data_IF_482019717476
#
_entry.id   IF_482019717476
#
_cell.length_a   1.000
_cell.length_b   1.000
_cell.length_c   1.000
_cell.angle_alpha   90.00
_cell.angle_beta   90.00
_cell.angle_gamma   90.00
#
_symmetry.space_group_name_H-M   'P 1'
#
loop_
_entity.id
_entity.type
_entity.pdbx_description
1 polymer ?
#
# COMPACT_ATOMS: atom_id res chain seq x y z
N UNK A 1 -3.78 -18.03 0.06
CA UNK A 1 -4.57 -16.95 -0.66
C UNK A 1 -3.71 -16.17 -0.62
N UNK A 2 -3.21 -15.04 -1.86
CA UNK A 2 -2.71 -13.90 -1.41
C UNK A 2 -3.76 -12.97 -2.08
N UNK A 3 -4.58 -11.73 -1.56
CA UNK A 3 -4.95 -11.30 -2.06
C UNK A 3 -5.22 -10.00 -2.27
N UNK A 4 -4.37 -9.44 -3.62
CA UNK A 4 -4.45 -8.12 -3.95
C UNK A 4 -5.38 -7.06 -4.33
N UNK A 5 -6.20 -7.86 -4.53
CA UNK A 5 -7.16 -7.80 -5.71
C UNK A 5 -8.65 -6.32 -4.93
N UNK A 6 -8.30 -4.91 -5.44
CA UNK A 6 -8.93 -3.83 -4.72
C UNK A 6 -8.77 -2.91 -5.58
N UNK A 7 -9.69 -2.02 -5.93
CA UNK A 7 -9.77 -0.63 -6.51
C UNK A 7 -8.66 0.34 -4.88
N UNK A 8 -8.12 1.07 -5.79
CA UNK A 8 -6.50 1.51 -4.72
C UNK A 8 -6.48 2.97 -5.01
N UNK A 9 -7.00 3.73 -5.79
CA UNK A 9 -7.08 5.28 -6.28
C UNK A 9 -7.90 6.19 -5.15
N UNK A 10 -7.32 6.80 -4.11
CA UNK A 10 -7.59 7.69 -3.25
C UNK A 10 -8.49 8.58 -3.66
N UNK A 11 -8.13 9.66 -4.74
CA UNK A 11 -9.02 10.38 -5.22
C UNK A 11 -10.42 9.86 -5.71
N UNK A 12 -10.13 8.84 -7.16
CA UNK A 12 -11.37 8.02 -7.55
C UNK A 12 -12.42 7.26 -6.34
N UNK A 13 -11.43 6.98 -5.11
CA UNK A 13 -12.56 6.36 -3.89
C UNK A 13 -13.60 7.71 -3.29
N UNK A 14 -12.79 9.01 -3.38
CA UNK A 14 -13.94 9.87 -3.28
C UNK A 14 -15.03 10.41 -4.23
N UNK A 15 -14.96 10.38 -5.30
CA UNK A 15 -15.89 10.87 -6.57
C UNK A 15 -16.60 9.31 -6.58
N UNK A 16 -15.99 8.04 -6.41
CA UNK A 16 -16.97 7.04 -6.67
C UNK A 16 -17.49 6.03 -5.29
N UNK A 17 -17.55 6.55 -4.10
CA UNK A 17 -17.23 5.82 -2.85
C UNK A 17 -18.24 4.52 -2.70
N UNK A 18 -19.07 4.16 -3.48
CA UNK A 18 -20.08 2.80 -3.14
C UNK A 18 -19.59 1.98 -4.14
N UNK A 19 -18.57 2.70 -5.58
CA UNK A 19 -18.05 1.41 -6.20
C UNK A 19 -17.02 0.80 -5.29
N UNK A 20 -16.32 1.60 -4.22
CA UNK A 20 -15.28 0.93 -4.05
C UNK A 20 -15.70 0.05 -2.19
N UNK A 21 -16.77 0.68 -1.90
CA UNK A 21 -17.42 -0.47 -0.92
C UNK A 21 -17.37 -1.87 -1.44
N UNK A 22 -18.36 -1.55 -2.44
CA UNK A 22 -19.09 -2.81 -3.55
C UNK A 22 -18.22 -3.74 -3.86
N UNK A 23 -16.60 -2.97 -4.83
CA UNK A 23 -15.89 -3.84 -5.02
C UNK A 23 -14.61 -4.69 -4.33
N UNK A 24 -14.43 -3.26 -3.16
CA UNK A 24 -13.20 -4.04 -2.35
C UNK A 24 -14.10 -5.00 -1.22
N UNK A 25 -15.12 -4.80 -0.22
CA UNK A 25 -15.43 -5.52 0.56
C UNK A 25 -16.24 -7.15 -0.56
N UNK A 26 -16.49 -6.75 -1.32
CA UNK A 26 -17.25 -7.32 -2.18
C UNK A 26 -16.15 -8.85 -2.45
N UNK A 27 -15.09 -8.16 -3.10
CA UNK A 27 -14.41 -9.51 -3.62
C UNK A 27 -13.71 -10.04 -2.69
N UNK A 28 -13.62 -8.93 -0.92
CA UNK A 28 -13.28 -9.89 0.15
C UNK A 28 -13.56 -10.76 0.71
N UNK A 29 -15.30 -10.44 0.72
CA UNK A 29 -16.44 -11.31 1.47
C UNK A 29 -15.93 -12.72 0.44
N UNK A 30 -16.13 -12.70 -1.06
CA UNK A 30 -15.38 -13.52 -1.72
C UNK A 30 -14.98 -14.58 -1.52
N UNK A 31 -13.47 -13.84 -1.39
CA UNK A 31 -11.86 -14.82 -0.63
C UNK A 31 -12.31 -15.23 0.66
N UNK A 32 -13.35 -15.05 1.48
CA UNK A 32 -13.32 -15.13 2.60
C UNK A 32 -14.55 -16.66 2.37
N UNK A 33 -15.63 -16.63 1.67
CA UNK A 33 -16.24 -17.85 1.27
C UNK A 33 -16.03 -18.82 0.59
N UNK A 34 -14.79 -18.27 -0.48
CA UNK A 34 -13.42 -19.19 -1.08
C UNK A 34 -12.61 -20.24 0.20
N UNK A 35 -12.31 -19.50 0.97
CA UNK A 35 -11.18 -19.76 2.33
C UNK A 35 -11.93 -20.73 2.98
N UNK A 36 -12.90 -20.87 3.27
CA UNK A 36 -14.19 -21.49 4.06
C UNK A 36 -14.64 -22.61 3.49
N UNK A 37 -15.30 -22.55 2.00
CA UNK A 37 -15.54 -23.76 1.23
C UNK A 37 -14.72 -24.68 1.26
N UNK A 38 -13.73 -24.24 0.45
CA UNK A 38 -12.32 -24.98 0.28
C UNK A 38 -11.15 -25.39 1.30
N UNK A 39 -11.56 -25.09 2.25
CA UNK A 39 -10.77 -25.33 3.91
C UNK A 39 -9.42 -24.83 3.59
N UNK A 40 -9.05 -23.69 2.79
CA UNK A 40 -7.48 -22.56 2.32
C UNK A 40 -7.11 -22.31 3.91
N UNK A 41 -5.83 -23.00 4.42
CA UNK A 41 -5.61 -22.68 5.75
C UNK A 41 -4.26 -21.41 6.06
N UNK A 42 -4.09 -20.55 4.64
CA UNK A 42 -4.02 -19.09 4.67
C UNK A 42 -4.09 -18.29 3.60
N UNK A 43 -4.16 -16.96 4.62
CA UNK A 43 -4.27 -16.13 3.66
C UNK A 43 -3.63 -14.96 4.25
N UNK A 44 -3.22 -14.56 3.09
CA UNK A 44 -2.37 -12.87 3.20
C UNK A 44 -2.92 -11.74 2.68
N UNK A 45 -3.32 -10.77 3.16
CA UNK A 45 -4.48 -9.99 2.82
C UNK A 45 -3.37 -8.70 2.24
N UNK A 46 -3.77 -7.78 1.72
CA UNK A 46 -2.83 -6.44 1.07
C UNK A 46 -3.95 -5.26 1.98
N UNK A 47 -3.24 -4.96 2.62
CA UNK A 47 -4.01 -4.16 3.59
C UNK A 47 -3.06 -2.67 2.96
N UNK A 48 -3.10 -1.58 4.09
CA UNK A 48 -2.86 -0.35 3.62
C UNK A 48 -2.45 0.54 4.87
N UNK A 49 -1.21 1.20 5.36
CA UNK A 49 -0.85 2.18 5.96
C UNK A 49 -1.73 3.87 6.00
N UNK A 50 -2.54 4.00 5.18
CA UNK A 50 -3.83 4.60 5.10
C UNK A 50 -4.92 4.57 6.12
N UNK A 51 -4.66 3.22 6.69
CA UNK A 51 -5.38 2.82 7.70
C UNK A 51 -5.61 3.79 9.29
N UNK A 52 -4.52 4.14 9.47
CA UNK A 52 -3.80 5.30 10.40
C UNK A 52 -4.41 6.36 10.34
N UNK A 53 -4.56 6.98 9.17
CA UNK A 53 -5.31 8.43 9.10
C UNK A 53 -4.37 9.52 9.10
N UNK A 54 -4.62 10.37 9.78
CA UNK A 54 -3.43 11.46 10.09
C UNK A 54 -3.26 11.36 11.65
N UNK A 55 -2.02 10.76 11.60
CA UNK A 55 -1.09 10.89 12.82
C UNK A 55 -0.36 11.19 13.26
N UNK A 56 -0.43 11.59 14.32
CA UNK A 56 1.00 12.89 14.34
C UNK A 56 1.84 12.16 15.41
N UNK A 57 1.89 11.43 15.73
CA UNK A 57 3.35 10.75 16.25
C UNK A 57 3.94 9.66 15.68
N UNK A 58 4.73 9.66 15.02
CA UNK A 58 5.84 9.17 14.01
C UNK A 58 6.79 8.91 14.42
N UNK A 59 7.68 7.32 13.87
CA UNK A 59 6.90 6.39 13.18
C UNK A 59 5.72 5.90 13.58
N UNK A 60 4.77 5.65 13.08
CA UNK A 60 3.63 4.69 13.05
C UNK A 60 4.07 2.86 13.78
N UNK A 61 3.30 2.37 14.38
CA UNK A 61 4.24 0.98 14.42
C UNK A 61 2.49 -0.11 14.64
N UNK A 62 2.56 -1.42 14.36
CA UNK A 62 1.34 -2.31 14.48
C UNK A 62 0.01 -1.93 15.93
N UNK A 63 0.61 -1.33 16.97
CA UNK A 63 -0.09 -1.28 17.94
C UNK A 63 -0.60 0.17 17.87
N UNK A 64 0.08 1.25 17.01
CA UNK A 64 -0.88 2.27 16.65
C UNK A 64 -2.24 1.96 16.23
N UNK A 65 -3.09 2.87 16.76
CA UNK A 65 -4.50 2.58 16.58
C UNK A 65 -5.12 3.35 14.88
N UNK A 66 -5.45 2.62 14.39
CA UNK A 66 -6.17 2.64 13.79
C UNK A 66 -7.27 4.27 13.42
N UNK A 67 -6.03 5.21 13.01
CA UNK A 67 -7.39 6.69 13.02
C UNK A 67 -8.67 6.62 12.08
N UNK A 68 -9.18 7.98 11.76
CA UNK A 68 -10.11 8.51 11.68
C UNK A 68 -10.43 8.11 9.67
N UNK A 69 -10.68 7.43 9.28
CA UNK A 69 -10.64 7.33 7.58
C UNK A 69 -10.60 8.37 6.99
N UNK A 70 -9.56 9.19 5.90
CA UNK A 70 -9.84 10.35 5.14
C UNK A 70 -10.55 9.95 4.06
N UNK A 71 -10.24 8.52 3.62
CA UNK A 71 -11.16 8.60 2.39
C UNK A 71 -11.83 6.82 2.20
N UNK A 72 -12.59 6.44 1.14
CA UNK A 72 -13.51 5.45 1.33
C UNK A 72 -13.00 4.31 0.70
N UNK A 73 -11.40 4.55 0.13
CA UNK A 73 -10.54 3.54 0.49
C UNK A 73 -9.40 2.95 1.37
N UNK A 74 -9.04 3.94 2.56
CA UNK A 74 -8.96 3.60 3.85
C UNK A 74 -9.77 3.01 4.23
N UNK A 75 -11.06 3.44 4.37
CA UNK A 75 -12.11 2.71 5.45
C UNK A 75 -12.13 1.28 5.16
N UNK A 76 -12.51 1.31 3.49
CA UNK A 76 -12.44 -0.43 3.08
C UNK A 76 -11.64 -1.30 3.57
N UNK A 77 -10.22 -0.56 3.78
CA UNK A 77 -9.09 -1.56 4.43
C UNK A 77 -9.09 -1.72 5.63
N UNK A 78 -9.57 -1.05 7.02
CA UNK A 78 -9.97 -0.90 8.42
C UNK A 78 -10.74 -1.72 8.19
N UNK A 79 -12.27 -1.90 7.42
CA UNK A 79 -13.45 -2.71 7.43
C UNK A 79 -13.12 -4.04 7.05
N UNK A 80 -12.06 -4.60 6.18
CA UNK A 80 -11.66 -5.50 5.77
C UNK A 80 -10.66 -6.27 6.67
N UNK A 81 -9.50 -5.11 7.35
CA UNK A 81 -9.06 -6.25 8.81
C UNK A 81 -10.15 -6.66 9.43
N UNK A 82 -11.11 -5.58 9.69
CA UNK A 82 -11.74 -6.17 11.21
C UNK A 82 -12.60 -7.61 10.51
N UNK A 83 -12.87 -7.49 9.01
CA UNK A 83 -13.78 -8.44 8.68
C UNK A 83 -13.03 -9.89 9.12
N UNK A 84 -11.76 -9.92 8.39
CA UNK A 84 -10.61 -11.02 8.45
C UNK A 84 -10.56 -11.55 9.79
N UNK A 85 -10.42 -10.20 11.02
CA UNK A 85 -10.27 -10.18 12.35
C UNK A 85 -11.45 -11.37 13.08
N UNK A 86 -12.69 -10.92 12.72
CA UNK A 86 -13.62 -11.69 13.10
C UNK A 86 -14.00 -13.15 12.45
N UNK A 87 -13.69 -13.01 11.00
CA UNK A 87 -13.89 -14.49 10.47
C UNK A 87 -12.69 -15.28 11.03
N UNK A 88 -11.48 -15.39 11.27
CA UNK A 88 -10.43 -16.36 11.86
C UNK A 88 -11.06 -16.57 12.96
N UNK A 89 -11.66 -15.59 14.08
CA UNK A 89 -12.06 -15.96 15.50
C UNK A 89 -13.24 -17.10 15.72
N UNK A 90 -13.87 -17.14 14.25
CA UNK A 90 -15.12 -18.48 14.01
C UNK A 90 -14.31 -19.48 13.25
N UNK A 91 -13.38 -19.27 12.75
CA UNK A 91 -12.45 -20.44 11.59
C UNK A 91 -11.15 -20.39 12.24
N UNK A 92 -10.84 -21.63 13.41
CA UNK A 92 -9.54 -21.29 13.96
C UNK A 92 -8.11 -21.85 12.92
N UNK A 93 -8.95 -23.15 11.86
CA UNK A 93 -8.10 -23.46 11.01
C UNK A 93 -6.99 -22.65 10.01
N UNK A 94 -8.05 -21.39 9.81
CA UNK A 94 -7.14 -20.34 8.88
C UNK A 94 -6.34 -19.76 10.27
N UNK A 95 -5.21 -19.32 9.01
CA UNK A 95 -3.69 -18.31 9.46
C UNK A 95 -3.81 -17.24 8.37
N UNK A 96 -4.27 -15.85 8.82
CA UNK A 96 -4.06 -14.46 8.47
C UNK A 96 -3.34 -13.46 8.51
N UNK A 97 -2.56 -13.37 7.76
CA UNK A 97 -1.56 -12.05 7.89
C UNK A 97 -2.39 -10.94 6.97
N UNK A 98 -2.17 -9.64 7.72
CA UNK A 98 -2.49 -8.65 7.35
C UNK A 98 -1.57 -7.26 7.16
N UNK A 99 -0.79 -7.18 5.57
CA UNK A 99 0.01 -6.51 5.43
C UNK A 99 0.04 -5.25 5.07
N UNK A 100 0.76 -3.71 5.99
CA UNK A 100 -0.24 -2.37 5.70
C UNK A 100 0.98 -1.94 4.55
N UNK A 101 0.71 -1.71 3.71
CA UNK A 101 2.03 -1.62 2.54
C UNK A 101 1.90 -0.01 2.90
N UNK A 102 2.93 0.77 2.84
CA UNK A 102 3.56 2.07 2.55
C UNK A 102 3.40 2.39 1.18
N UNK A 103 4.38 3.24 0.61
CA UNK A 103 4.45 3.64 -0.73
C UNK A 103 5.27 2.36 -1.74
N UNK A 104 4.31 1.16 -2.75
CA UNK A 104 5.31 0.71 -3.32
C UNK A 104 5.65 0.98 -4.03
N UNK A 105 7.09 0.77 -4.75
CA UNK A 105 7.70 1.58 -6.02
C UNK A 105 9.03 0.65 -6.61
N UNK A 106 8.91 1.18 -7.61
CA UNK A 106 10.25 0.51 -8.47
C UNK A 106 9.64 -0.98 -9.60
N UNK A 107 10.67 -1.52 -10.12
CA UNK A 107 10.50 -2.60 -10.95
C UNK A 107 11.23 -4.00 -10.71
N UNK A 108 11.10 -4.62 -11.24
CA UNK A 108 12.26 -6.17 -10.93
C UNK A 108 13.53 -5.96 -12.27
N UNK A 109 13.87 -5.95 -11.10
CA UNK A 109 15.88 -5.79 -12.32
C UNK A 109 15.85 -6.27 -13.70
N UNK A 110 15.14 -7.59 -14.12
CA UNK A 110 14.64 -8.32 -15.68
C UNK A 110 14.09 -7.12 -16.77
N UNK A 111 12.99 -5.68 -15.89
CA UNK A 111 12.67 -4.85 -16.52
C UNK A 111 11.68 -5.65 -17.58
N UNK A 112 11.33 -6.57 -17.17
CA UNK A 112 10.17 -7.66 -18.22
C UNK A 112 8.82 -6.63 -17.38
N UNK A 113 8.88 -6.04 -16.37
CA UNK A 113 7.46 -5.71 -15.78
C UNK A 113 7.80 -4.34 -15.29
N UNK A 114 6.60 -3.28 -14.85
CA UNK A 114 6.78 -2.00 -14.46
C UNK A 114 5.46 -1.56 -13.88
N UNK A 115 5.40 -0.56 -13.82
CA UNK A 115 4.24 -0.04 -13.12
C UNK A 115 3.36 0.73 -13.96
N UNK A 116 2.74 0.39 -14.58
CA UNK A 116 1.85 1.12 -15.98
C UNK A 116 0.09 1.35 -15.33
N UNK A 117 -0.22 2.71 -15.37
CA UNK A 117 -0.86 3.46 -15.21
C UNK A 117 -1.88 3.24 -16.08
N UNK A 118 -3.65 2.32 -16.60
CA UNK A 118 -4.02 2.84 -17.87
C UNK A 118 -4.12 4.06 -17.58
N UNK A 119 -4.58 5.27 -16.84
CA UNK A 119 -5.14 6.85 -17.09
C UNK A 119 -3.76 7.59 -16.67
N UNK A 120 -4.02 8.56 -16.41
CA UNK A 120 -2.65 9.40 -16.02
C UNK A 120 -2.43 8.72 -14.64
N UNK A 121 -1.07 8.82 -14.42
CA UNK A 121 -0.39 8.59 -12.86
C UNK A 121 -0.42 9.48 -11.56
N UNK A 122 -0.99 8.75 -10.74
CA UNK A 122 -1.55 9.70 -9.84
C UNK A 122 0.20 9.38 -8.42
N UNK A 123 0.52 8.37 -8.88
CA UNK A 123 1.86 8.43 -7.79
C UNK A 123 3.19 8.91 -8.38
N UNK A 124 4.12 9.38 -7.38
CA UNK A 124 5.40 9.96 -7.49
C UNK A 124 6.40 9.18 -8.33
N UNK A 125 6.64 8.18 -8.56
CA UNK A 125 7.56 7.73 -9.27
C UNK A 125 6.70 7.58 -10.79
N UNK A 126 5.84 7.15 -11.15
CA UNK A 126 5.51 6.97 -12.00
C UNK A 126 5.60 8.40 -12.52
N UNK A 127 4.93 9.14 -12.26
CA UNK A 127 5.28 11.19 -12.66
C UNK A 127 6.38 11.12 -13.28
N UNK A 128 7.48 11.01 -12.17
CA UNK A 128 8.95 11.18 -12.52
C UNK A 128 9.12 10.49 -13.57
N UNK A 129 9.44 9.10 -13.83
CA UNK A 129 9.67 8.86 -14.77
C UNK A 129 8.65 8.81 -16.38
N UNK A 130 7.74 9.33 -16.45
CA UNK A 130 6.74 9.58 -17.40
C UNK A 130 7.27 11.03 -17.70
N UNK A 131 7.98 11.89 -16.94
CA UNK A 131 8.51 13.11 -16.70
C UNK A 131 10.10 13.00 -17.80
N UNK A 132 10.67 12.54 -16.71
CA UNK A 132 12.31 11.85 -17.16
C UNK A 132 12.13 11.31 -19.01
N UNK A 133 10.97 10.73 -19.52
CA UNK A 133 11.16 10.03 -20.54
C UNK A 133 10.22 11.26 -21.57
N UNK A 134 9.77 12.76 -20.92
CA UNK A 134 9.35 13.43 -22.16
C UNK A 134 7.62 12.61 -22.17
N UNK A 135 7.04 12.09 -21.60
CA UNK A 135 5.67 11.53 -22.02
C UNK A 135 4.85 13.60 -20.85
N UNK A 136 5.20 13.54 -19.60
CA UNK A 136 4.88 14.86 -18.91
C UNK A 136 5.92 15.72 -19.01
N UNK A 137 5.19 16.90 -19.84
CA UNK A 137 6.34 18.23 -20.04
C UNK A 137 6.53 19.05 -18.70
N UNK A 138 5.56 18.91 -18.03
CA UNK A 138 6.06 19.74 -16.85
C UNK A 138 5.22 18.61 -15.35
N UNK A 139 6.03 18.36 -14.08
CA UNK A 139 5.47 17.58 -13.40
C UNK A 139 4.81 18.88 -12.22
N UNK A 140 3.86 18.82 -11.61
CA UNK A 140 3.67 19.63 -10.07
C UNK A 140 4.10 18.98 -8.97
N UNK A 141 4.78 19.69 -8.40
CA UNK A 141 5.24 19.03 -6.61
C UNK A 141 4.11 20.48 -5.78
N UNK A 142 2.85 19.48 -5.24
CA UNK A 142 2.15 19.87 -4.71
C UNK A 142 2.30 20.50 -2.88
N UNK A 143 3.50 21.97 -3.57
CA UNK A 143 3.86 22.40 -2.12
C UNK A 143 5.16 22.25 -1.54
N UNK A 144 6.04 23.43 -0.62
CA UNK A 144 7.32 23.70 -0.16
C UNK A 144 6.84 23.91 1.09
N UNK A 145 6.25 24.26 1.36
CA UNK A 145 5.53 25.09 2.65
C UNK A 145 5.28 23.76 4.15
N UNK A 146 5.25 22.83 3.95
CA UNK A 146 4.94 21.69 4.83
C UNK A 146 5.78 21.89 6.04
N UNK A 147 5.36 21.16 7.19
CA UNK A 147 6.28 21.12 8.42
C UNK A 147 6.89 20.04 7.96
N UNK A 148 8.16 19.89 7.26
CA UNK A 148 8.85 19.01 6.88
C UNK A 148 9.99 19.77 6.64
N UNK A 149 11.62 18.54 6.68
CA UNK A 149 12.70 19.20 6.73
C UNK A 149 13.18 20.10 5.51
N UNK A 150 12.26 20.53 4.11
CA UNK A 150 12.63 20.73 2.86
C UNK A 150 11.30 20.95 2.43
N UNK A 151 10.44 20.86 2.96
CA UNK A 151 8.96 21.91 3.20
C UNK A 151 7.61 21.39 2.20
N UNK A 152 8.99 20.33 1.49
CA UNK A 152 7.69 18.78 0.81
C UNK A 152 7.10 17.82 1.58
N UNK A 153 6.07 17.39 0.94
CA UNK A 153 5.64 16.18 1.69
C UNK A 153 6.59 14.86 1.59
N UNK A 154 6.59 14.12 3.01
CA UNK A 154 7.14 12.65 3.41
C UNK A 154 6.39 11.38 2.81
N UNK A 155 6.94 10.42 2.67
CA UNK A 155 6.36 9.37 2.31
C UNK A 155 7.40 8.05 2.67
N UNK A 156 7.09 7.29 3.07
CA UNK A 156 7.90 5.49 3.31
C UNK A 156 7.90 5.06 1.84
N UNK A 157 8.84 4.87 1.07
CA UNK A 157 9.02 4.10 -0.08
C UNK A 157 9.79 2.80 0.38
N UNK A 158 8.86 1.47 -0.24
CA UNK A 158 9.73 0.15 -0.15
C UNK A 158 9.43 -0.57 -1.52
N UNK A 159 10.49 -0.63 -1.82
CA UNK A 159 10.81 -1.53 -3.46
C UNK A 159 10.05 -2.72 -3.45
N UNK A 160 9.32 -2.61 -4.81
CA UNK A 160 8.12 -3.81 -4.97
C UNK A 160 8.76 -5.20 -4.88
N UNK A 161 9.94 -5.40 -5.08
CA UNK A 161 11.17 -6.70 -4.75
C UNK A 161 11.20 -6.99 -3.02
N UNK A 162 10.95 -6.03 -2.20
CA UNK A 162 11.58 -6.09 -1.20
C UNK A 162 9.47 -6.73 -0.36
N UNK A 163 8.44 -5.79 -0.93
CA UNK A 163 7.29 -6.37 -0.70
C UNK A 163 6.85 -7.68 -0.96
N UNK A 164 7.45 -7.93 -2.49
CA UNK A 164 7.16 -9.54 -3.04
C UNK A 164 7.98 -10.72 -1.88
N UNK A 165 9.44 -9.91 -1.43
CA UNK A 165 9.43 -10.65 -0.42
C UNK A 165 9.01 -11.30 0.69
N UNK A 166 8.46 -10.05 1.49
CA UNK A 166 8.05 -9.87 2.70
C UNK A 166 6.47 -10.43 2.71
N UNK A 167 6.02 -10.88 1.69
CA UNK A 167 4.83 -12.16 1.07
C UNK A 167 5.42 -13.58 1.43
N UNK A 168 6.42 -13.47 0.84
CA UNK A 168 6.99 -14.95 0.76
C UNK A 168 6.87 -15.78 2.54
N UNK A 169 7.72 -14.51 3.27
CA UNK A 169 8.44 -14.97 4.25
C UNK A 169 6.74 -14.37 5.24
N UNK A 170 5.89 -13.84 5.12
CA UNK A 170 4.56 -14.02 6.05
C UNK A 170 4.09 -15.62 5.44
N UNK A 171 3.78 -16.06 4.30
CA UNK A 171 3.14 -17.23 4.04
C UNK A 171 4.07 -18.52 4.84
N UNK A 172 5.62 -18.30 4.81
CA UNK A 172 5.74 -19.00 5.99
C UNK A 172 6.15 -18.88 7.10
N UNK A 173 5.95 -17.92 7.85
CA UNK A 173 5.59 -17.08 9.25
C UNK A 173 4.20 -18.42 9.77
N UNK A 174 3.44 -17.54 9.14
CA UNK A 174 1.76 -18.61 8.98
C UNK A 174 1.86 -19.96 8.93
N UNK A 175 2.64 -20.86 7.95
CA UNK A 175 2.90 -22.42 7.93
C UNK A 175 3.45 -22.73 9.19
N UNK A 176 4.46 -22.14 9.65
CA UNK A 176 5.26 -22.48 11.13
C UNK A 176 4.93 -22.13 12.31
N UNK A 177 3.41 -21.36 12.40
CA UNK A 177 2.59 -20.99 13.41
C UNK A 177 1.90 -21.75 13.87
N UNK A 178 1.96 -23.15 15.11
CA UNK A 178 1.21 -23.74 15.32
C UNK A 178 0.17 -23.68 16.70
N UNK A 179 0.54 -22.22 16.97
CA UNK A 179 -0.72 -21.74 17.87
C UNK A 179 -1.82 -21.30 17.00
N UNK A 180 -3.19 -21.39 17.41
CA UNK A 180 -4.68 -20.86 16.48
C UNK A 180 -5.74 -20.34 18.09
N UNK A 181 -6.25 -19.34 17.05
CA UNK A 181 -6.44 -18.70 15.87
C UNK A 181 -5.16 -17.56 15.38
N UNK A 182 -4.90 -17.07 14.13
CA UNK A 182 -3.96 -16.94 13.90
C UNK A 182 -4.07 -15.45 13.17
N UNK A 183 -4.34 -14.24 13.66
CA UNK A 183 -4.59 -12.97 13.12
C UNK A 183 -3.68 -12.19 13.40
N UNK A 184 -2.40 -12.00 12.33
CA UNK A 184 -1.17 -11.00 12.82
C UNK A 184 -1.22 -9.73 11.83
N UNK A 185 -0.15 -8.43 12.08
CA UNK A 185 -0.79 -7.43 10.88
C UNK A 185 1.11 -7.52 11.61
N UNK A 186 1.27 -6.95 10.25
CA UNK A 186 3.22 -6.20 9.41
C UNK A 186 2.45 -5.13 8.64
N UNK A 187 3.68 -3.71 9.54
CA UNK A 187 3.89 -2.56 8.35
C UNK A 187 5.49 -3.02 7.23
N UNK A 188 5.10 -2.86 6.65
CA UNK A 188 5.30 -2.93 5.42
C UNK A 188 6.51 -1.35 4.82
N UNK A 189 7.06 -0.87 5.64
CA UNK A 189 7.67 0.66 4.97
C UNK A 189 9.12 -0.02 5.58
N UNK A 190 9.95 1.52 5.03
CA UNK A 190 11.32 1.41 5.61
C UNK A 190 11.55 1.94 6.67
N UNK A 191 10.64 2.60 7.56
CA UNK A 191 10.56 3.61 8.90
C UNK A 191 11.87 4.68 8.53
N UNK A 192 12.35 5.02 6.99
CA UNK A 192 12.80 6.32 6.68
C UNK A 192 12.06 7.10 6.12
N UNK A 193 11.18 8.07 6.55
CA UNK A 193 10.60 8.85 5.35
C UNK A 193 11.93 9.72 4.42
N UNK A 194 10.99 9.69 3.00
CA UNK A 194 11.44 10.50 2.42
C UNK A 194 10.69 11.66 1.55
N UNK A 195 11.02 12.93 1.56
CA UNK A 195 10.71 13.94 0.87
C UNK A 195 10.55 13.77 -0.58
N UNK A 196 9.59 14.45 -1.63
CA UNK A 196 9.37 14.63 -3.05
C UNK A 196 10.78 15.39 -3.45
N UNK A 197 11.25 15.81 -2.93
CA UNK A 197 12.65 16.86 -3.27
C UNK A 197 13.45 15.85 -3.51
N UNK A 198 13.91 15.01 -2.19
CA UNK A 198 14.84 14.00 -1.85
C UNK A 198 14.64 13.14 -3.10
N UNK A 199 13.72 12.69 -3.46
CA UNK A 199 13.17 11.32 -4.71
C UNK A 199 13.66 12.08 -5.74
N UNK A 200 13.33 13.43 -6.34
CA UNK A 200 13.53 13.97 -7.52
C UNK A 200 15.74 14.23 -7.28
N UNK A 201 15.90 14.97 -6.53
CA UNK A 201 17.06 14.03 -6.55
C UNK A 201 17.72 12.78 -6.56
N UNK A 202 17.09 12.57 -6.21
CA UNK A 202 17.69 11.14 -5.98
C UNK A 202 18.05 10.40 -7.41
N UNK A 203 16.60 10.75 -8.15
CA UNK A 203 16.21 10.10 -9.78
C UNK A 203 17.56 11.36 -10.78
N UNK A 204 17.28 12.62 -10.26
CA UNK A 204 18.49 12.72 -11.41
C UNK A 204 20.05 12.90 -10.65
N UNK A 205 20.21 12.28 -9.72
CA UNK A 205 21.78 11.92 -9.83
C UNK A 205 22.12 10.60 -10.40
N UNK A 206 21.28 10.08 -10.07
CA UNK A 206 21.13 8.31 -10.14
C UNK A 206 21.01 8.05 -12.29
N UNK A 207 20.36 9.47 -12.72
CA UNK A 207 19.75 8.47 -14.23
C UNK A 207 20.90 9.75 -14.81
N UNK A 208 21.15 10.66 -14.26
CA UNK A 208 21.82 11.51 -15.39
C UNK A 208 20.45 12.84 -15.71
N UNK A 209 19.50 12.26 -15.43
CA UNK A 209 18.30 12.78 -16.77
C UNK A 209 17.60 14.08 -15.78
N UNK A 210 17.57 15.38 -15.67
CA UNK A 210 17.26 16.54 -15.67
C UNK A 210 15.53 16.42 -15.59
N UNK A 211 14.67 16.59 -14.51
CA UNK A 211 13.34 16.69 -14.44
C UNK A 211 12.74 18.00 -14.20
N UNK A 212 11.72 18.22 -14.85
CA UNK A 212 10.74 19.65 -14.92
C UNK A 212 9.74 19.55 -14.06
N UNK A 213 9.93 20.41 -13.36
CA UNK A 213 8.80 20.67 -12.46
C UNK A 213 8.72 21.92 -11.74
N UNK A 214 7.47 22.15 -11.62
CA UNK A 214 6.71 23.73 -10.32
C UNK A 214 6.58 23.01 -9.41
N UNK A 215 6.27 24.23 -8.42
CA UNK A 215 5.98 24.33 -7.75
C UNK A 215 4.30 24.74 -7.58
#
# INVERSE_FOLDING_TARGET
IIHFAAFKSVPESVEKPLEYYRNNLGTLENVLEATQRFSIPYLIFSSSCSIYGDVKNLPVDETTPMGVPFCPYAHTKQIGEDMIRFFVNQHSDLKAILLRYFNPVGAHISGLNGELSPDKPNNLLPIITQNAIGKIEEMVVFGDDYDTRDGSCVRDYLHVTDIASAHVLALGYAAQHHAEPLCETFNLGSGNGITVFEMLQAFEKNTGVSLRYRI
#
